data_IF_280863888126
#
_entry.id   IF_280863888126
#
_cell.length_a   1.000
_cell.length_b   1.000
_cell.length_c   1.000
_cell.angle_alpha   90.00
_cell.angle_beta   90.00
_cell.angle_gamma   90.00
#
_symmetry.space_group_name_H-M   'P 1'
#
loop_
_entity.id
_entity.type
_entity.pdbx_description
1 polymer ?
#
# COMPACT_ATOMS: atom_id res chain seq x y z
N UNK A 1 27.09 25.44 6.68
CA UNK A 1 25.75 24.97 7.08
C UNK A 1 24.57 24.64 6.14
N UNK A 2 25.09 24.19 4.86
CA UNK A 2 24.79 24.07 2.95
C UNK A 2 24.43 22.28 3.41
N UNK A 3 24.66 21.47 4.08
CA UNK A 3 25.09 19.92 4.16
C UNK A 3 23.62 18.94 4.53
N UNK A 4 22.59 20.32 5.65
CA UNK A 4 21.26 18.97 6.08
C UNK A 4 20.77 19.38 5.26
N UNK A 5 20.14 20.16 4.01
CA UNK A 5 19.11 20.18 2.92
C UNK A 5 19.17 19.19 1.90
N UNK A 6 20.42 18.68 1.56
CA UNK A 6 20.48 17.83 0.81
C UNK A 6 20.12 16.01 0.76
N UNK A 7 20.90 15.45 2.56
CA UNK A 7 20.35 14.23 3.04
C UNK A 7 19.19 14.52 2.96
N UNK A 8 17.84 15.37 3.65
CA UNK A 8 16.44 15.17 3.35
C UNK A 8 15.91 14.81 2.47
N UNK A 9 16.67 15.37 1.13
CA UNK A 9 15.74 14.80 -0.15
C UNK A 9 15.99 13.81 -0.81
N UNK A 10 17.09 13.43 -0.23
CA UNK A 10 17.72 11.69 -0.91
C UNK A 10 16.75 10.79 -0.08
N UNK A 11 16.60 10.85 1.28
CA UNK A 11 16.11 10.31 1.81
C UNK A 11 14.69 10.00 2.04
N UNK A 12 14.22 11.39 1.83
CA UNK A 12 12.44 11.24 0.69
C UNK A 12 12.43 10.77 -0.09
N UNK A 13 13.08 11.12 -0.84
CA UNK A 13 13.12 9.96 -2.11
C UNK A 13 13.16 8.49 -2.43
N UNK A 14 14.22 7.97 -1.34
CA UNK A 14 14.78 6.80 -1.03
C UNK A 14 13.29 5.92 -0.89
N UNK A 15 13.11 6.86 0.59
CA UNK A 15 11.38 6.33 1.74
C UNK A 15 10.25 6.46 0.17
N UNK A 16 10.03 7.36 -0.99
CA UNK A 16 9.02 6.99 -1.61
C UNK A 16 9.50 6.10 -2.59
N UNK A 17 10.45 5.71 -3.18
CA UNK A 17 10.91 4.73 -4.31
C UNK A 17 10.78 3.64 -3.70
N UNK A 18 10.38 3.04 -2.23
CA UNK A 18 10.50 2.25 -1.58
C UNK A 18 8.89 1.58 -1.49
N UNK A 19 8.40 2.69 -0.76
CA UNK A 19 6.49 2.39 -1.02
C UNK A 19 6.24 2.05 -2.39
N UNK A 20 6.91 2.42 -3.57
CA UNK A 20 6.35 2.17 -4.67
C UNK A 20 6.60 0.67 -4.68
N UNK A 21 7.79 0.35 -4.66
CA UNK A 21 7.94 -1.07 -4.63
C UNK A 21 7.02 -1.72 -4.04
N UNK A 22 7.03 -1.55 -2.54
CA UNK A 22 5.86 -2.31 -1.93
C UNK A 22 4.39 -2.49 -2.53
N UNK A 23 4.24 -0.93 -3.07
CA UNK A 23 2.35 -1.02 -3.37
C UNK A 23 2.75 -2.12 -4.99
N UNK A 24 3.72 -2.10 -5.37
CA UNK A 24 3.88 -2.66 -7.20
C UNK A 24 3.35 -3.82 -6.68
N UNK A 25 4.35 -4.75 -5.91
CA UNK A 25 4.38 -5.98 -5.29
C UNK A 25 3.03 -6.01 -4.76
N UNK A 26 2.08 -5.56 -3.93
CA UNK A 26 1.07 -5.62 -3.26
C UNK A 26 -0.59 -6.08 -4.64
N UNK A 27 0.28 -4.75 -5.14
CA UNK A 27 -0.67 -4.62 -6.77
C UNK A 27 -0.85 -6.40 -7.97
N UNK A 28 0.54 -6.87 -7.33
CA UNK A 28 0.80 -7.76 -8.31
C UNK A 28 0.27 -9.08 -7.73
N UNK A 29 0.32 -9.35 -6.25
CA UNK A 29 0.07 -10.32 -5.66
C UNK A 29 -0.39 -9.83 -4.56
N UNK A 30 -2.05 -10.06 -4.34
CA UNK A 30 -3.24 -8.57 -3.19
C UNK A 30 -2.93 -10.29 -1.96
N UNK A 31 -2.86 -11.37 -2.50
CA UNK A 31 -3.11 -12.42 -1.37
C UNK A 31 -2.04 -12.33 -0.73
N UNK A 32 -0.82 -11.55 -0.43
CA UNK A 32 -0.20 -11.30 0.64
C UNK A 32 -0.36 -10.76 1.34
N UNK A 33 -1.46 -9.59 0.92
CA UNK A 33 -2.42 -8.99 2.08
C UNK A 33 -3.30 -9.65 2.42
N UNK A 34 -4.16 -10.20 1.94
CA UNK A 34 -5.26 -11.30 2.17
C UNK A 34 -5.74 -12.76 0.86
N UNK A 35 -6.01 -13.82 1.15
CA UNK A 35 -6.55 -14.61 0.53
C UNK A 35 -7.71 -14.03 -0.53
N UNK A 36 -8.17 -13.25 0.15
CA UNK A 36 -9.44 -12.79 -0.30
C UNK A 36 -9.58 -12.15 -1.32
N UNK A 37 -8.16 -11.29 -1.43
CA UNK A 37 -7.86 -9.91 -2.83
C UNK A 37 -7.42 -10.97 -3.93
N UNK A 38 -7.96 -9.77 -5.11
CA UNK A 38 -7.51 -9.82 -6.59
C UNK A 38 -8.06 -8.80 -7.30
N UNK A 39 -7.27 -8.72 -8.33
CA UNK A 39 -7.27 -7.22 -9.07
C UNK A 39 -7.85 -5.97 -8.39
N UNK A 40 -6.39 -5.85 -7.61
CA UNK A 40 -6.43 -4.41 -7.21
C UNK A 40 -6.77 -3.11 -8.41
N UNK A 41 -7.55 -1.61 -8.26
CA UNK A 41 -6.94 -0.85 -9.06
C UNK A 41 -6.17 0.28 -7.79
N UNK A 42 -4.88 1.01 -8.41
CA UNK A 42 -3.81 1.44 -7.96
C UNK A 42 -4.34 2.61 -8.27
N UNK A 43 -3.50 3.51 -6.68
CA UNK A 43 -3.45 5.59 -7.29
C UNK A 43 -4.93 5.56 -7.70
N UNK A 44 -6.20 5.33 -7.01
CA UNK A 44 -7.46 5.78 -7.05
C UNK A 44 -8.11 6.95 -6.48
N UNK A 45 -8.11 7.99 -7.33
CA UNK A 45 -9.07 9.12 -6.92
C UNK A 45 -10.29 8.97 -6.22
N UNK A 46 -10.56 9.34 -5.03
CA UNK A 46 -11.62 9.00 -4.14
C UNK A 46 -12.75 10.54 -4.35
N UNK A 47 -11.58 11.40 -4.61
CA UNK A 47 -12.21 12.95 -4.46
C UNK A 47 -10.90 13.58 -4.74
N UNK A 48 -11.00 14.96 -5.27
CA UNK A 48 -10.04 15.98 -6.23
C UNK A 48 -8.60 15.76 -4.57
N UNK A 49 -8.62 15.47 -4.10
CA UNK A 49 -7.90 15.73 -3.03
C UNK A 49 -7.06 14.52 -2.27
N UNK A 50 -8.06 13.53 -2.50
CA UNK A 50 -7.91 11.97 -2.00
C UNK A 50 -7.51 10.83 -2.99
N UNK A 51 -6.33 9.95 -2.83
CA UNK A 51 -6.10 9.15 -3.44
C UNK A 51 -5.47 7.86 -2.59
N UNK A 52 -6.36 6.64 -2.94
CA UNK A 52 -5.69 5.51 -2.17
C UNK A 52 -4.87 5.03 -3.08
N UNK A 53 -3.93 4.18 -2.40
CA UNK A 53 -2.62 3.07 -2.93
C UNK A 53 -3.50 1.99 -3.72
N UNK A 54 -3.99 0.85 -3.13
CA UNK A 54 -4.97 0.24 -3.70
C UNK A 54 -6.36 -0.11 -3.48
N UNK A 55 -7.55 -0.47 -4.01
CA UNK A 55 -8.28 -0.83 -4.18
C UNK A 55 -9.07 -1.70 -4.51
N UNK A 56 -9.93 -2.32 -4.05
CA UNK A 56 -10.22 -3.90 -4.32
C UNK A 56 -12.26 -3.41 -3.93
N UNK A 57 -12.48 -4.32 -5.35
CA UNK A 57 -13.86 -4.22 -5.28
C UNK A 57 -15.00 -5.84 -5.19
N UNK A 58 -14.75 -6.10 -4.27
CA UNK A 58 -15.51 -7.23 -3.96
C UNK A 58 -16.86 -7.35 -3.29
N UNK A 59 -17.97 -7.58 -4.59
CA UNK A 59 -19.78 -7.73 -4.44
C UNK A 59 -19.92 -6.45 -3.57
N UNK A 60 -19.55 -5.24 -4.13
CA UNK A 60 -20.40 -4.15 -3.29
C UNK A 60 -19.41 -3.69 -1.94
N UNK A 61 -18.86 -4.49 -1.79
CA UNK A 61 -17.67 -4.00 -0.10
C UNK A 61 -16.45 -3.22 -1.49
N UNK A 62 -15.93 -2.34 -0.84
CA UNK A 62 -15.17 -1.65 -1.14
C UNK A 62 -13.57 -1.44 0.02
N UNK A 63 -12.93 -2.18 -0.52
CA UNK A 63 -11.70 -2.65 0.65
C UNK A 63 -10.14 -1.44 0.04
N UNK A 64 -9.59 -1.02 0.81
CA UNK A 64 -8.88 0.17 0.56
C UNK A 64 -7.88 -0.64 1.37
N UNK A 65 -6.64 -0.58 0.75
CA UNK A 65 -5.06 -0.53 1.25
C UNK A 65 -4.18 0.53 1.23
N UNK A 66 -3.97 0.50 2.40
CA UNK A 66 -2.85 2.08 2.04
C UNK A 66 -1.57 1.45 2.90
N UNK A 67 -0.23 1.68 2.31
CA UNK A 67 0.91 1.15 2.71
C UNK A 67 1.91 2.23 3.31
N UNK A 68 2.47 1.79 3.69
CA UNK A 68 3.30 2.32 4.98
C UNK A 68 4.94 2.03 4.75
N UNK A 69 5.92 2.41 3.91
CA UNK A 69 7.53 1.62 4.35
C UNK A 69 7.77 1.38 6.16
N UNK A 70 7.40 2.41 6.47
CA UNK A 70 8.21 2.45 8.09
C UNK A 70 6.74 2.37 9.01
N UNK A 71 6.93 2.69 10.16
CA UNK A 71 6.19 2.83 11.39
C UNK A 71 5.17 3.81 11.30
N UNK A 72 4.06 3.61 10.98
CA UNK A 72 2.81 4.18 10.99
C UNK A 72 1.98 5.02 12.32
N UNK A 73 1.56 6.03 12.00
CA UNK A 73 1.00 7.02 13.22
C UNK A 73 -0.23 6.86 12.83
N UNK A 74 -0.76 7.96 13.64
CA UNK A 74 -2.31 8.49 13.49
C UNK A 74 -2.76 9.30 12.49
N UNK A 75 -1.48 9.82 11.43
CA UNK A 75 -1.72 10.41 10.52
C UNK A 75 -2.14 9.50 9.31
N UNK A 76 -1.77 8.89 9.16
CA UNK A 76 -1.77 7.49 8.33
C UNK A 76 -3.35 6.87 8.38
N UNK A 77 -3.82 6.36 10.20
CA UNK A 77 -4.68 5.35 10.06
C UNK A 77 -6.05 6.36 10.23
N UNK A 78 -6.03 8.01 10.32
CA UNK A 78 -6.52 8.98 9.84
C UNK A 78 -7.28 9.47 8.51
N UNK A 79 -6.17 9.16 7.54
CA UNK A 79 -6.49 9.17 6.19
C UNK A 79 -7.03 7.88 5.44
N UNK A 80 -6.73 6.86 6.11
CA UNK A 80 -7.41 5.52 5.87
C UNK A 80 -8.63 5.41 6.08
N UNK A 81 -9.18 6.03 7.45
CA UNK A 81 -10.68 6.34 8.18
C UNK A 81 -11.64 7.45 6.97
N UNK A 82 -10.65 8.19 6.28
CA UNK A 82 -11.48 9.34 5.71
C UNK A 82 -11.59 8.95 4.11
N UNK A 83 -10.47 7.70 3.71
CA UNK A 83 -11.03 7.20 2.39
C UNK A 83 -12.08 6.04 2.53
N UNK A 84 -12.46 5.60 3.49
CA UNK A 84 -13.36 4.81 3.62
C UNK A 84 -14.97 5.54 3.96
N UNK A 85 -14.89 6.83 4.48
CA UNK A 85 -15.93 7.42 4.83
C UNK A 85 -16.74 8.26 3.69
N UNK A 86 -15.76 8.37 2.39
CA UNK A 86 -15.76 8.82 1.24
C UNK A 86 -16.17 7.53 0.42
N UNK A 87 -16.11 6.20 0.18
CA UNK A 87 -16.44 5.30 -0.07
C UNK A 87 -17.56 4.81 0.47
N UNK A 88 -17.85 4.58 1.39
CA UNK A 88 -19.52 4.47 1.66
C UNK A 88 -20.05 5.12 1.38
N UNK A 89 -19.91 6.41 0.96
CA UNK A 89 -21.73 6.73 0.14
C UNK A 89 -21.78 6.26 -1.16
N UNK A 90 -20.97 5.38 -1.61
CA UNK A 90 -21.35 4.82 -3.15
C UNK A 90 -21.36 3.34 -2.94
N UNK A 91 -20.91 2.93 -1.71
CA UNK A 91 -20.72 1.39 -1.57
C UNK A 91 -21.70 1.18 -0.01
N UNK A 92 -22.04 -0.37 -0.27
CA UNK A 92 -22.56 -1.45 0.77
C UNK A 92 -22.19 -1.01 1.89
N UNK A 93 -20.79 -1.66 1.94
CA UNK A 93 -19.84 -1.93 2.88
C UNK A 93 -18.73 -0.90 2.41
N UNK A 94 -17.42 -0.82 3.02
CA UNK A 94 -16.32 -0.55 3.37
C UNK A 94 -15.70 -1.58 4.35
N UNK A 95 -14.13 -1.48 3.91
CA UNK A 95 -12.92 -2.37 4.85
C UNK A 95 -11.77 -1.73 4.46
N UNK A 96 -10.89 -1.76 5.80
CA UNK A 96 -9.63 -1.02 5.28
C UNK A 96 -8.32 -2.21 5.75
N UNK A 97 -7.53 -1.70 5.25
CA UNK A 97 -6.38 -2.46 5.57
C UNK A 97 -4.93 -1.16 5.96
N UNK A 98 -3.98 -1.42 6.71
CA UNK A 98 -3.31 -0.10 6.68
C UNK A 98 -1.90 -1.27 7.07
N UNK A 99 -1.56 -1.48 6.40
CA UNK A 99 0.14 -2.08 6.01
C UNK A 99 0.94 -1.17 6.19
N UNK A 100 1.79 -1.30 7.34
CA UNK A 100 3.55 -0.57 8.09
C UNK A 100 4.42 -1.89 8.36
N UNK A 101 5.30 -1.25 8.37
CA UNK A 101 6.70 -1.89 9.15
C UNK A 101 6.36 -2.13 10.55
N UNK A 102 5.26 -1.26 11.05
CA UNK A 102 5.13 -1.10 12.29
C UNK A 102 4.35 -0.36 12.62
N UNK A 103 3.28 -0.15 13.91
CA UNK A 103 2.50 0.75 14.20
C UNK A 103 3.11 1.24 16.06
N UNK A 104 2.80 2.63 15.63
CA UNK A 104 2.73 3.40 16.73
C UNK A 104 1.50 2.80 17.77
N UNK A 105 1.88 3.08 18.98
CA UNK A 105 0.38 2.86 20.52
C UNK A 105 -0.73 3.15 19.87
N UNK A 106 -0.73 5.01 20.09
CA UNK A 106 -1.43 5.56 19.60
C UNK A 106 -2.53 4.87 18.46
N UNK A 107 -1.97 4.45 17.09
CA UNK A 107 -2.41 3.52 16.01
C UNK A 107 -3.60 2.46 16.97
N UNK A 108 -3.19 1.92 18.03
CA UNK A 108 -4.13 0.44 18.43
C UNK A 108 -5.07 1.05 18.74
N UNK A 109 -4.49 2.43 20.04
CA UNK A 109 -5.67 2.42 20.63
C UNK A 109 -6.89 3.73 20.08
N UNK A 110 -6.49 3.84 19.10
CA UNK A 110 -7.69 4.56 17.96
C UNK A 110 -8.27 3.60 17.63
N UNK A 111 -7.76 2.78 16.78
CA UNK A 111 -8.76 1.67 15.93
C UNK A 111 -9.81 0.86 16.85
N UNK A 112 -10.04 1.12 18.22
CA UNK A 112 -10.53 0.73 19.22
C UNK A 112 -12.25 0.98 19.13
N UNK A 113 -11.90 2.67 18.70
CA UNK A 113 -12.98 3.73 18.43
C UNK A 113 -12.97 3.63 16.95
N UNK A 114 -12.90 3.21 16.35
CA UNK A 114 -13.29 3.44 14.73
C UNK A 114 -14.18 2.73 14.30
N UNK A 115 -15.24 3.87 13.05
CA UNK A 115 -16.32 3.22 12.86
C UNK A 115 -16.10 2.41 11.51
N UNK A 116 -15.23 2.19 10.97
CA UNK A 116 -15.26 1.21 9.95
C UNK A 116 -14.07 0.09 10.16
N UNK A 117 -14.22 -1.28 10.05
CA UNK A 117 -13.36 -2.39 9.91
C UNK A 117 -11.96 -1.90 8.98
N UNK A 118 -11.40 -2.12 9.84
CA UNK A 118 -9.68 -1.83 9.98
C UNK A 118 -8.54 -3.04 9.99
N UNK A 119 -8.15 -3.63 9.37
CA UNK A 119 -6.87 -4.35 10.00
C UNK A 119 -5.92 -3.59 9.73
N UNK A 120 -4.86 -4.14 11.24
CA UNK A 120 -3.11 -3.32 10.80
C UNK A 120 -2.32 -4.23 10.55
N UNK A 121 -1.43 -4.72 9.25
CA UNK A 121 -0.73 -5.82 9.01
C UNK A 121 0.48 -5.47 9.01
N UNK A 122 1.67 -5.95 9.48
CA UNK A 122 2.90 -5.20 9.87
C UNK A 122 3.45 -5.82 8.29
N UNK A 123 4.27 -5.60 7.74
CA UNK A 123 5.38 -5.74 6.81
C UNK A 123 6.24 -7.41 6.62
N UNK A 124 5.64 -8.47 6.21
CA UNK A 124 6.67 -9.42 6.47
C UNK A 124 8.03 -9.85 5.67
N UNK A 125 8.02 -8.80 4.74
CA UNK A 125 9.07 -8.75 3.46
C UNK A 125 10.22 -7.64 3.13
N UNK A 126 11.11 -8.47 3.25
CA UNK A 126 12.61 -7.71 3.14
C UNK A 126 12.49 -6.83 1.74
N UNK A 127 11.97 -5.68 1.70
CA UNK A 127 12.32 -4.88 0.41
C UNK A 127 13.97 -5.32 -0.46
N UNK A 128 15.23 -5.09 0.58
CA UNK A 128 16.20 -5.39 -0.21
C UNK A 128 17.16 -5.94 -0.61
N UNK A 129 16.35 -7.34 -0.02
CA UNK A 129 16.66 -8.70 -0.64
C UNK A 129 15.31 -9.58 -1.53
N UNK A 130 14.14 -9.42 -1.12
CA UNK A 130 13.30 -10.25 -1.74
C UNK A 130 12.18 -9.56 -3.37
N UNK A 131 12.55 -8.44 -3.40
CA UNK A 131 12.36 -7.64 -4.23
C UNK A 131 12.90 -7.17 -5.33
N UNK A 132 12.88 -7.52 -6.31
CA UNK A 132 13.52 -6.57 -7.85
C UNK A 132 12.98 -5.93 -8.48
N UNK A 133 13.41 -5.12 -9.04
CA UNK A 133 12.65 -4.09 -10.17
C UNK A 133 13.10 -4.59 -11.65
N UNK A 134 11.90 -4.84 -12.26
CA UNK A 134 11.67 -5.46 -13.85
C UNK A 134 12.67 -4.60 -14.73
N UNK A 135 13.22 -4.84 -15.00
CA UNK A 135 14.70 -4.48 -16.25
C UNK A 135 13.31 -3.39 -17.33
N UNK A 136 12.50 -3.94 -18.01
CA UNK A 136 11.36 -3.53 -18.72
C UNK A 136 10.56 -3.06 -18.95
N UNK A 137 9.67 -2.81 -17.73
CA UNK A 137 8.44 -2.32 -16.89
C UNK A 137 8.88 -1.32 -16.10
N UNK A 138 9.77 -1.53 -15.52
CA UNK A 138 10.62 -0.20 -13.81
C UNK A 138 9.37 -0.79 -12.62
N UNK A 139 9.05 -1.56 -12.81
CA UNK A 139 8.03 -2.01 -11.47
C UNK A 139 8.63 -3.33 -10.65
N UNK A 140 8.28 -3.08 -9.26
CA UNK A 140 8.82 -4.53 -8.61
C UNK A 140 8.57 -5.55 -8.69
N UNK A 141 8.55 -6.84 -8.66
CA UNK A 141 8.36 -7.84 -8.07
C UNK A 141 9.57 -8.63 -7.12
N UNK A 142 8.28 -9.88 -7.06
CA UNK A 142 9.28 -10.68 -5.85
C UNK A 142 10.67 -11.31 -6.68
N UNK A 143 11.49 -11.18 -6.00
CA UNK A 143 12.90 -11.71 -6.30
C UNK A 143 13.18 -13.08 -6.63
N UNK A 144 12.20 -13.96 -6.13
CA UNK A 144 11.68 -15.64 -6.54
C UNK A 144 10.73 -16.03 -7.83
N UNK A 145 10.12 -14.63 -8.87
CA UNK A 145 9.79 -14.88 -9.30
C UNK A 145 10.21 -14.52 -10.71
N UNK A 146 10.78 -15.44 -11.72
CA UNK A 146 11.72 -14.76 -13.54
C UNK A 146 10.57 -14.35 -13.89
N UNK A 147 9.32 -14.15 -14.19
CA UNK A 147 8.54 -13.48 -14.97
C UNK A 147 7.93 -11.83 -14.31
N UNK A 148 7.93 -10.89 -14.96
CA UNK A 148 7.11 -9.79 -14.73
C UNK A 148 5.77 -9.96 -14.47
N UNK A 149 5.29 -10.33 -13.42
CA UNK A 149 3.82 -10.43 -13.08
C UNK A 149 2.62 -9.04 -13.67
N UNK A 150 3.56 -8.04 -13.91
CA UNK A 150 2.91 -6.30 -14.36
C UNK A 150 2.75 -6.72 -15.75
N UNK A 151 3.81 -7.58 -16.63
CA UNK A 151 3.97 -7.23 -18.42
C UNK A 151 2.55 -8.03 -19.09
N UNK A 152 2.40 -8.75 -18.24
CA UNK A 152 1.14 -10.13 -19.08
C UNK A 152 1.96 -11.37 -20.19
N UNK A 153 3.07 -10.92 -20.40
CA UNK A 153 4.27 -11.39 -21.17
C UNK A 153 5.22 -11.83 -21.09
N UNK A 154 4.86 -13.61 -20.95
CA UNK A 154 6.53 -14.07 -20.93
C UNK A 154 7.74 -14.01 -22.25
N UNK A 155 8.30 -13.48 -21.77
CA UNK A 155 10.02 -13.10 -22.37
C UNK A 155 10.77 -14.26 -21.31
N UNK A 156 10.94 -15.03 -22.16
CA UNK A 156 12.39 -15.75 -21.60
C UNK A 156 13.68 -15.04 -21.96
N UNK A 157 14.19 -14.99 -21.55
CA UNK A 157 15.50 -14.88 -21.90
C UNK A 157 16.36 -15.86 -22.51
#
# INVERSE_FOLDING_TARGET
>A
MALSRKTGAFEDWRRSERERALEDLYHAYPALIDPALDGARRQVFLDARSRCDLLFDLEGTAWVVEIKRDTAGLPALRQLVRYLDLLKRTHGSVRGTLVAADFLPAVERKLKTTRHPIELKRLQIDVPTEIRICRQCRRARAASITRCPHDGEVRVL
#
